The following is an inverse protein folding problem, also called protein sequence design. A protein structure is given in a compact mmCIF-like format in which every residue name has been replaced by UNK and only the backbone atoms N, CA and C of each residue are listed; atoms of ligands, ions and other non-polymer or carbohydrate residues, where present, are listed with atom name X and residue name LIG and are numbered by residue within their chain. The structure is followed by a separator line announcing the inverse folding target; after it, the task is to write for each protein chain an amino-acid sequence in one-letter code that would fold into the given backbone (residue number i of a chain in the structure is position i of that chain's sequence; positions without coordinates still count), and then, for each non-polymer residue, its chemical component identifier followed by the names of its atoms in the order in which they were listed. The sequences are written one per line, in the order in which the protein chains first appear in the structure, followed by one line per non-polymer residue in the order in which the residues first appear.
data_IF_623092516114
#
_entry.id   IF_623092516114
#
_cell.length_a   1.000
_cell.length_b   1.000
_cell.length_c   1.000
_cell.angle_alpha   90.00
_cell.angle_beta   90.00
_cell.angle_gamma   90.00
#
_symmetry.space_group_name_H-M   'P 1'
#
loop_
_entity.id
_entity.type
_entity.pdbx_description
1 polymer ?
#
# COMPACT_ATOMS: atom_id res chain seq x y z
N UNK A 1 10.90 -20.75 -8.83
CA UNK A 1 10.65 -19.57 -9.29
C UNK A 1 9.94 -18.73 -8.00
N UNK A 2 10.28 -18.92 -6.75
CA UNK A 2 10.08 -18.24 -5.37
C UNK A 2 8.50 -16.99 -5.79
N UNK A 3 7.90 -16.84 -4.64
CA UNK A 3 6.80 -15.95 -5.05
C UNK A 3 7.28 -14.66 -4.43
N UNK A 4 8.10 -14.62 -3.83
CA UNK A 4 9.18 -13.79 -3.06
C UNK A 4 10.24 -12.62 -3.26
N UNK A 5 10.77 -13.01 -4.33
CA UNK A 5 11.78 -12.60 -5.14
C UNK A 5 10.72 -10.89 -5.97
N UNK A 6 11.66 -9.79 -5.11
CA UNK A 6 11.05 -8.60 -4.57
C UNK A 6 10.84 -8.11 -3.26
N UNK A 7 10.86 -8.81 -2.63
CA UNK A 7 10.49 -8.42 -1.09
C UNK A 7 11.88 -7.84 -0.23
N UNK A 8 13.12 -8.04 -1.16
CA UNK A 8 14.10 -7.29 -0.60
C UNK A 8 14.07 -5.53 -0.80
N UNK A 9 13.44 -4.91 -1.62
CA UNK A 9 12.70 -3.65 -2.09
C UNK A 9 11.66 -2.89 -0.64
N UNK A 10 11.14 -4.02 -0.03
CA UNK A 10 10.10 -3.56 1.09
C UNK A 10 10.61 -2.79 2.09
N UNK A 11 12.07 -3.11 2.53
CA UNK A 11 12.86 -2.47 3.11
C UNK A 11 12.66 -0.75 3.74
N UNK A 12 13.00 -0.40 1.75
CA UNK A 12 13.05 0.54 1.54
C UNK A 12 11.61 1.55 1.45
N UNK A 13 10.82 0.68 1.48
CA UNK A 13 9.37 0.93 1.30
C UNK A 13 8.43 1.39 2.62
N UNK A 14 9.06 0.16 3.40
CA UNK A 14 7.54 -0.19 4.49
C UNK A 14 7.93 1.70 5.39
N UNK A 15 8.69 1.67 5.95
CA UNK A 15 9.55 2.86 6.56
C UNK A 15 8.18 4.21 6.17
N UNK A 16 8.10 4.58 4.68
CA UNK A 16 7.28 5.48 4.12
C UNK A 16 6.11 4.95 4.11
N UNK A 17 5.90 3.66 4.08
CA UNK A 17 3.80 3.37 4.24
C UNK A 17 3.79 3.78 5.50
N UNK A 18 4.65 3.45 5.87
CA UNK A 18 4.20 3.49 8.19
C UNK A 18 3.87 5.27 8.40
N UNK A 19 5.02 5.92 7.64
CA UNK A 19 4.70 7.59 7.87
C UNK A 19 3.84 8.01 7.18
N UNK A 20 2.75 7.64 6.14
CA UNK A 20 1.97 7.90 5.41
C UNK A 20 0.61 7.37 5.83
N UNK A 21 0.55 6.18 6.87
CA UNK A 21 -0.34 6.12 7.18
C UNK A 21 -0.64 6.31 8.89
N UNK A 22 0.50 6.94 9.25
CA UNK A 22 0.96 7.72 10.55
C UNK A 22 0.02 9.45 9.96
N UNK A 23 0.56 10.13 9.27
CA UNK A 23 -0.07 11.49 8.85
C UNK A 23 -1.51 10.91 7.87
N UNK A 24 -1.84 10.49 7.34
CA UNK A 24 -3.05 10.07 6.76
C UNK A 24 -3.74 9.51 6.93
N UNK A 25 -3.67 8.32 7.91
CA UNK A 25 -4.32 6.98 8.06
C UNK A 25 -5.48 7.18 9.09
N UNK A 26 -5.70 8.40 9.99
CA UNK A 26 -6.58 8.69 11.15
C UNK A 26 -8.32 8.41 10.66
N UNK A 27 -8.01 9.17 8.82
CA UNK A 27 -9.55 8.62 8.27
C UNK A 27 -9.75 7.43 7.63
N UNK A 28 -10.96 7.25 6.30
CA UNK A 28 -11.01 6.51 5.20
C UNK A 28 -10.67 7.28 4.35
N UNK A 29 -10.09 6.34 3.81
CA UNK A 29 -9.32 7.14 2.36
C UNK A 29 -9.00 6.11 0.97
N UNK A 30 -9.48 6.87 0.12
CA UNK A 30 -9.14 5.88 -1.10
C UNK A 30 -7.49 4.76 -1.08
N UNK A 31 -7.49 3.50 -1.46
CA UNK A 31 -5.84 3.34 -1.02
C UNK A 31 -5.18 3.82 -2.72
N UNK A 32 -5.93 3.90 -3.85
CA UNK A 32 -5.58 4.91 -4.57
C UNK A 32 -4.89 6.36 -4.84
N UNK A 33 -4.86 7.09 -3.37
CA UNK A 33 -4.87 8.42 -2.58
C UNK A 33 -3.39 7.99 -2.02
N UNK A 34 -3.34 7.09 -1.47
CA UNK A 34 -1.97 6.67 -1.36
C UNK A 34 -0.83 6.12 -1.77
N UNK A 35 -1.54 5.15 -2.77
CA UNK A 35 -0.49 4.88 -3.48
C UNK A 35 0.23 6.05 -4.49
N UNK A 36 -0.55 7.06 -5.20
CA UNK A 36 -0.70 8.21 -5.44
C UNK A 36 0.62 8.87 -5.42
N UNK A 37 0.37 9.16 -3.58
CA UNK A 37 1.01 9.95 -2.70
C UNK A 37 2.65 9.35 -2.65
N UNK A 38 2.66 7.97 -2.84
CA UNK A 38 3.64 7.26 -2.72
C UNK A 38 4.53 7.32 -3.70
N UNK A 39 4.04 6.99 -5.09
CA UNK A 39 5.06 7.31 -6.13
C UNK A 39 5.36 8.74 -6.34
N UNK A 40 4.53 9.95 -6.17
CA UNK A 40 5.14 11.45 -5.72
C UNK A 40 6.17 11.13 -4.98
N UNK A 41 6.31 10.61 -3.94
CA UNK A 41 7.29 10.98 -3.33
C UNK A 41 8.24 10.26 -3.68
N UNK A 42 8.50 8.56 -4.20
CA UNK A 42 9.30 7.92 -4.77
C UNK A 42 9.18 7.79 -6.31
N UNK A 43 9.65 8.47 -7.10
CA UNK A 43 9.12 8.25 -8.40
C UNK A 43 10.30 7.32 -9.03
N UNK A 44 11.01 6.83 -8.12
CA UNK A 44 12.07 5.83 -8.48
C UNK A 44 12.25 4.64 -7.87
N UNK A 45 11.05 4.12 -7.09
CA UNK A 45 10.35 3.41 -6.49
C UNK A 45 10.70 2.40 -7.33
N UNK A 46 11.44 1.24 -7.28
CA UNK A 46 11.57 0.00 -8.54
C UNK A 46 10.37 -0.67 -8.38
N UNK A 47 9.45 -0.33 -9.34
CA UNK A 47 8.69 -1.44 -9.43
C UNK A 47 9.18 -2.77 -10.73
N UNK A 48 9.53 -3.42 -9.85
CA UNK A 48 10.52 -4.96 -10.32
C UNK A 48 9.21 -5.62 -10.43
N UNK A 49 8.01 -5.00 -11.38
CA UNK A 49 7.42 -6.36 -12.41
C UNK A 49 8.20 -6.26 -13.78
N UNK A 50 8.60 -7.73 -14.19
CA UNK A 50 8.16 -8.07 -15.45
C UNK A 50 7.41 -7.08 -16.59
N UNK A 51 8.13 -6.01 -17.49
CA UNK A 51 7.02 -5.46 -17.97
C UNK A 51 5.97 -5.78 -18.77
N UNK A 52 4.80 -5.81 -18.50
CA UNK A 52 3.51 -6.14 -19.12
C UNK A 52 3.19 -5.28 -19.88
N UNK A 53 3.14 -5.43 -21.29
CA UNK A 53 3.24 -4.87 -22.87
C UNK A 53 2.21 -4.27 -22.95
N UNK A 54 0.92 -4.10 -22.06
CA UNK A 54 -0.48 -3.68 -22.38
C UNK A 54 -0.73 -2.54 -21.18
N UNK A 55 0.53 -2.52 -20.13
CA UNK A 55 0.05 -1.25 -18.96
C UNK A 55 1.29 -0.73 -18.74
N UNK A 56 0.74 0.43 -18.56
CA UNK A 56 2.02 2.07 -18.24
C UNK A 56 3.18 1.28 -17.00
N UNK A 57 4.52 1.65 -16.90
CA UNK A 57 5.51 1.85 -15.61
C UNK A 57 4.58 2.33 -13.93
N UNK A 58 3.77 2.98 -14.71
CA UNK A 58 2.57 3.71 -13.21
C UNK A 58 1.65 2.87 -12.91
N UNK A 59 0.90 2.11 -13.55
CA UNK A 59 0.03 0.97 -13.72
C UNK A 59 0.22 0.18 -13.51
N UNK A 60 1.18 -0.55 -13.54
CA UNK A 60 2.52 -1.93 -12.71
C UNK A 60 2.69 -1.82 -11.75
N UNK A 61 3.03 -0.23 -11.14
CA UNK A 61 3.36 0.27 -10.23
C UNK A 61 2.59 -0.01 -9.21
N UNK A 62 1.07 0.40 -9.44
CA UNK A 62 0.09 0.31 -8.14
C UNK A 62 -0.07 -0.99 -8.23
N UNK A 63 -0.39 -1.82 -9.16
CA UNK A 63 -0.58 -3.27 -8.63
C UNK A 63 0.04 -3.95 -8.08
N UNK A 64 1.57 -3.89 -7.95
CA UNK A 64 2.56 -4.56 -7.33
C UNK A 64 2.53 -4.06 -6.03
N UNK A 65 2.14 -2.52 -5.22
CA UNK A 65 2.05 -1.64 -3.68
C UNK A 65 0.98 -2.32 -3.95
N UNK A 66 0.07 -2.09 -4.49
CA UNK A 66 -1.60 -2.42 -3.97
C UNK A 66 -1.28 -4.14 -3.40
N UNK A 67 -1.10 -4.94 -4.45
CA UNK A 67 -1.05 -6.48 -3.70
C UNK A 67 -0.21 -7.15 -3.00
N UNK A 68 0.86 -6.55 -2.64
CA UNK A 68 1.50 -7.03 -1.49
C UNK A 68 1.70 -6.06 -0.38
N UNK A 69 1.74 -4.74 -0.01
CA UNK A 69 1.90 -4.06 0.97
C UNK A 69 0.83 -3.67 1.81
N UNK A 70 -0.27 -3.42 0.84
CA UNK A 70 -1.41 -3.19 1.32
C UNK A 70 -2.18 -4.67 2.33
N UNK A 71 -1.78 -5.91 1.26
CA UNK A 71 -2.16 -6.96 2.01
C UNK A 71 -1.62 -7.53 3.41
N UNK A 72 -0.33 -7.29 3.08
CA UNK A 72 1.09 -7.23 4.20
C UNK A 72 0.31 -6.87 5.12
N UNK A 73 -0.35 -5.25 5.72
CA UNK A 73 -0.54 -4.24 6.98
C UNK A 73 -2.29 -4.94 7.12
N UNK A 74 -2.54 -5.36 6.52
CA UNK A 74 -4.28 -5.62 6.35
C UNK A 74 -4.13 -7.19 7.69
N UNK A 75 -2.65 -8.39 7.01
CA UNK A 75 -2.40 -8.93 7.68
C UNK A 75 -2.37 -9.22 9.10
N UNK A 76 -1.24 -7.83 9.17
CA UNK A 76 -0.67 -7.36 10.29
C UNK A 76 -1.63 -6.78 11.07
N UNK A 77 -3.02 -6.50 10.92
CA UNK A 77 -3.92 -5.73 11.47
C UNK A 77 -3.88 -4.43 11.53
N UNK A 78 -2.76 -3.80 11.05
CA UNK A 78 -2.41 -2.33 10.81
C UNK A 78 -3.27 -1.36 10.31
N UNK A 79 -3.63 -1.81 9.30
CA UNK A 79 -5.14 -1.12 8.57
C UNK A 79 -6.22 -1.99 8.20
N UNK A 80 -7.67 -1.24 8.04
CA UNK A 80 -8.75 -2.18 7.89
C UNK A 80 -8.84 -1.31 6.38
N UNK A 81 -10.14 -1.91 5.88
CA UNK A 81 -10.74 -1.50 4.57
C UNK A 81 -11.85 -1.45 5.05
N UNK A 82 -12.73 -0.36 4.30
CA UNK A 82 -14.37 -0.01 4.40
C UNK A 82 -15.14 -1.11 4.23
N UNK A 83 -15.93 -1.62 4.67
CA UNK A 83 -17.18 -3.09 4.52
C UNK A 83 -17.56 -2.54 3.72
N UNK A 84 -18.57 -1.49 3.17
CA UNK A 84 -19.38 -0.78 2.05
C UNK A 84 -18.44 -0.66 0.94
N UNK A 85 -17.18 -0.48 0.93
CA UNK A 85 -16.32 -1.03 -0.24
C UNK A 85 -15.77 -2.40 -0.50
N UNK A 86 -16.02 -3.22 0.50
CA UNK A 86 -15.23 -4.54 0.37
C UNK A 86 -16.08 -5.48 -1.12
N UNK A 87 -17.23 -4.95 -1.60
CA UNK A 87 -17.55 -5.44 -2.42
C UNK A 87 -16.88 -5.48 -3.81
N UNK A 88 -15.99 -4.34 -4.20
CA UNK A 88 -14.69 -3.84 -5.27
C UNK A 88 -13.76 -4.95 -4.95
N UNK A 89 -13.63 -5.47 -6.53
CA UNK A 89 -12.93 -7.16 -6.84
C UNK A 89 -11.52 -5.78 -6.73
N UNK A 90 -11.00 -4.79 -6.95
CA UNK A 90 -9.85 -4.46 -6.76
C UNK A 90 -9.20 -3.59 -5.79
N UNK A 91 -8.00 -3.52 -5.17
CA UNK A 91 -7.40 -3.21 -3.77
C UNK A 91 -7.49 -2.06 -3.97
N UNK A 92 -7.38 -0.94 -5.29
CA UNK A 92 -7.46 0.70 -5.61
C UNK A 92 -8.61 1.14 -5.64
N UNK A 93 -10.16 0.58 -5.33
CA UNK A 93 -11.25 1.44 -5.55
C UNK A 93 -11.73 0.74 -4.06
N UNK A 94 -10.73 0.43 -3.20
CA UNK A 94 -11.07 0.43 -1.55
C UNK A 94 -10.66 1.55 -0.93
N UNK A 95 -11.39 1.81 0.54
CA UNK A 95 -11.23 2.99 1.42
C UNK A 95 -10.34 2.01 2.55
N UNK A 96 -9.41 3.03 2.80
CA UNK A 96 -8.71 1.91 3.98
C UNK A 96 -8.48 3.28 5.28
N UNK A 97 -8.01 2.78 6.16
CA UNK A 97 -7.64 3.63 7.39
C UNK A 97 -6.99 2.95 8.20
N UNK A 98 -5.79 3.55 8.80
CA UNK A 98 -4.99 2.73 9.95
C UNK A 98 -5.77 2.15 11.14
N UNK A 99 -5.42 1.87 11.69
CA UNK A 99 -6.24 0.69 13.33
C UNK A 99 -5.45 1.09 14.17
N UNK A 100 -6.18 0.93 15.44
CA UNK A 100 -5.72 1.61 16.82
C UNK A 100 -4.35 0.22 16.94
N UNK A 101 -4.14 -0.84 16.60
CA UNK A 101 -3.19 -1.25 16.77
C UNK A 101 -1.68 -0.60 16.05
N UNK A 102 -2.50 -0.19 15.18
CA UNK A 102 -0.96 1.08 14.08
C UNK A 102 -0.65 2.11 15.63
N UNK A 103 -2.08 2.61 15.67
CA UNK A 103 -1.55 3.69 16.87
C UNK A 103 -0.65 3.41 18.04
N UNK A 104 -0.63 2.36 18.57
CA UNK A 104 -0.56 1.81 19.70
C UNK A 104 0.95 1.44 19.65
N UNK A 105 1.29 0.90 18.20
CA UNK A 105 2.59 0.68 17.75
C UNK A 105 3.83 1.38 17.23
N UNK A 106 3.07 2.62 16.48
CA UNK A 106 3.53 3.42 15.78
C UNK A 106 3.30 4.38 16.06
N UNK A 107 2.32 5.15 16.17
CA UNK A 107 1.61 6.80 16.87
C UNK A 107 2.28 6.94 18.03
N UNK A 108 1.99 6.29 19.11
CA UNK A 108 2.56 6.66 20.61
C UNK A 108 3.38 7.78 20.87
N UNK A 109 2.80 9.13 21.14
CA UNK A 109 3.45 10.19 21.60
C UNK A 109 4.15 10.34 22.39
#
# INVERSE_FOLDING_TARGET
MDRYEGLEKVQYIGPFLFWLLAEKGDRWRPVADYLGDMLKAFPQLPLATSPVSYASAEQQANWVLDSRLIRLCRILGLIELNPEYARFRSEDQQMMRRTALFEGVFVRV
#
